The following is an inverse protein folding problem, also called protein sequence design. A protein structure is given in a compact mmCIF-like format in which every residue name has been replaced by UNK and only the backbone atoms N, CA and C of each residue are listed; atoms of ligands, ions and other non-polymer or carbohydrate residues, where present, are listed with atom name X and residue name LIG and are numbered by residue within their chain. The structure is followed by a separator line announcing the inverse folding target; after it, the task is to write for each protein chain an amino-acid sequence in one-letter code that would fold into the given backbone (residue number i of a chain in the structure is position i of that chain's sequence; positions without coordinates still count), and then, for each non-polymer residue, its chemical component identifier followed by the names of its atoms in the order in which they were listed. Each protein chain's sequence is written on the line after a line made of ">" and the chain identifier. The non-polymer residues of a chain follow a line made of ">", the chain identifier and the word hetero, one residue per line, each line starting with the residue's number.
data_IF_694162154139
#
_entry.id   IF_694162154139
#
_cell.length_a   1.000
_cell.length_b   1.000
_cell.length_c   1.000
_cell.angle_alpha   90.00
_cell.angle_beta   90.00
_cell.angle_gamma   90.00
#
_symmetry.space_group_name_H-M   'P 1'
#
loop_
_entity.id
_entity.type
_entity.pdbx_description
1 polymer ?
#
# COMPACT_ATOMS: atom_id res chain seq x y z
N UNK A 1 5.44 40.62 8.41
CA UNK A 1 5.94 39.83 7.49
C UNK A 1 6.35 38.27 8.17
N UNK A 2 6.43 38.14 9.09
CA UNK A 2 7.44 36.90 9.93
C UNK A 2 5.89 35.99 10.65
N UNK A 3 4.74 37.00 10.49
CA UNK A 3 3.59 36.05 11.56
C UNK A 3 2.83 35.14 10.44
N UNK A 4 2.39 35.83 8.97
CA UNK A 4 2.08 35.11 7.84
C UNK A 4 2.62 33.73 8.11
N UNK A 5 4.21 33.51 7.74
CA UNK A 5 4.41 32.51 7.47
C UNK A 5 4.69 31.51 9.20
N UNK A 6 4.57 32.07 10.10
CA UNK A 6 4.66 30.91 11.12
C UNK A 6 2.50 30.39 11.14
N UNK A 7 2.07 31.49 10.56
CA UNK A 7 0.70 30.88 10.81
C UNK A 7 0.33 29.53 9.68
N UNK A 8 0.96 29.81 8.57
CA UNK A 8 0.93 29.04 7.29
C UNK A 8 1.75 27.73 8.02
N UNK A 9 3.10 27.38 7.65
CA UNK A 9 3.73 26.34 9.05
C UNK A 9 2.62 25.89 9.80
N UNK A 10 2.09 26.12 10.46
CA UNK A 10 1.36 26.07 11.37
C UNK A 10 -0.19 25.09 11.23
N UNK A 11 -0.45 25.28 9.65
CA UNK A 11 -1.73 24.63 9.62
C UNK A 11 -1.33 23.54 8.43
N UNK A 12 0.25 23.69 7.64
CA UNK A 12 0.50 23.08 6.88
C UNK A 12 1.11 21.76 7.82
N UNK A 13 1.88 21.72 8.63
CA UNK A 13 2.01 20.85 9.50
C UNK A 13 1.09 19.38 9.84
N UNK A 14 0.22 19.58 10.42
CA UNK A 14 -1.06 18.51 10.59
C UNK A 14 -1.54 18.05 9.23
N UNK A 15 -1.85 18.65 8.22
CA UNK A 15 -2.16 18.00 7.05
C UNK A 15 -1.04 17.15 6.50
N UNK A 16 0.47 17.82 6.36
CA UNK A 16 1.38 16.72 6.37
C UNK A 16 1.24 15.42 7.05
N UNK A 17 1.62 15.65 8.41
CA UNK A 17 1.61 14.77 9.06
C UNK A 17 0.69 13.45 9.39
N UNK A 18 -0.93 14.08 8.62
CA UNK A 18 -1.56 13.27 8.35
C UNK A 18 -1.54 12.13 7.08
N UNK A 19 -1.64 13.10 5.86
CA UNK A 19 -1.30 12.23 5.05
C UNK A 19 0.31 11.23 5.16
N UNK A 20 1.35 11.42 5.77
CA UNK A 20 2.26 10.43 6.75
C UNK A 20 1.92 9.61 6.93
N UNK A 21 1.15 9.59 8.12
CA UNK A 21 0.14 8.58 8.54
C UNK A 21 -0.24 7.66 8.27
N UNK A 22 -1.05 8.21 6.97
CA UNK A 22 -2.17 7.11 5.79
C UNK A 22 -1.12 6.22 5.64
N UNK A 23 -0.10 7.20 4.30
CA UNK A 23 1.27 6.14 3.93
C UNK A 23 1.58 5.16 4.89
N UNK A 24 1.94 5.81 6.06
CA UNK A 24 2.83 4.65 7.00
C UNK A 24 2.05 3.56 7.23
N UNK A 25 0.58 3.96 7.77
CA UNK A 25 -0.22 2.31 7.82
C UNK A 25 -0.10 1.60 6.47
N UNK A 26 -0.23 2.32 5.55
CA UNK A 26 -0.42 1.28 4.20
C UNK A 26 0.95 1.13 3.56
N UNK A 27 1.93 1.33 4.32
CA UNK A 27 3.54 0.44 3.97
C UNK A 27 3.13 -0.42 4.84
N UNK A 28 3.00 0.01 6.26
CA UNK A 28 3.15 -1.53 7.28
C UNK A 28 2.06 -2.12 7.32
N UNK A 29 1.14 -2.16 6.52
CA UNK A 29 0.05 -3.33 6.54
C UNK A 29 0.77 -4.12 5.38
N UNK A 30 1.79 -3.49 4.56
CA UNK A 30 2.38 -4.01 3.17
C UNK A 30 3.82 -4.97 3.57
N UNK A 31 4.17 -4.73 4.20
CA UNK A 31 5.80 -5.11 4.94
C UNK A 31 5.39 -5.85 5.89
N UNK A 32 4.75 -5.70 6.99
CA UNK A 32 4.62 -6.72 7.71
C UNK A 32 3.49 -7.88 8.29
N UNK A 33 3.57 -8.87 8.34
CA UNK A 33 2.85 -10.05 9.02
C UNK A 33 2.25 -9.30 10.39
N UNK A 34 2.99 -9.04 10.95
CA UNK A 34 2.75 -8.73 12.39
C UNK A 34 4.28 -7.48 12.91
N UNK A 35 3.36 -6.52 14.00
CA UNK A 35 4.50 -5.51 14.07
C UNK A 35 3.44 -5.21 15.59
N UNK A 36 4.68 -4.85 16.58
CA UNK A 36 4.56 -4.78 17.89
C UNK A 36 4.38 -3.12 17.93
N UNK A 37 3.13 -2.76 18.94
CA UNK A 37 2.69 -1.22 18.86
C UNK A 37 3.43 -0.67 19.62
N UNK A 38 4.75 -0.44 20.23
CA UNK A 38 5.85 0.09 20.62
C UNK A 38 6.56 0.46 19.17
N UNK A 39 6.92 -0.22 18.51
CA UNK A 39 7.47 -0.09 16.66
C UNK A 39 6.82 0.52 16.15
N UNK A 40 5.16 0.51 16.50
CA UNK A 40 4.27 1.43 15.17
C UNK A 40 4.14 2.51 16.14
N UNK A 41 4.12 3.35 17.28
CA UNK A 41 4.19 4.13 18.27
C UNK A 41 5.64 5.18 17.41
N UNK A 42 6.80 4.10 17.15
CA UNK A 42 7.91 4.89 16.84
C UNK A 42 8.34 5.60 15.22
N UNK A 43 7.39 4.67 14.71
CA UNK A 43 7.06 4.98 12.97
C UNK A 43 6.01 6.25 12.98
N UNK A 44 5.00 6.33 13.80
CA UNK A 44 3.61 7.06 13.54
C UNK A 44 4.25 8.50 14.40
N UNK A 45 4.63 8.15 15.32
CA UNK A 45 4.88 9.36 16.62
C UNK A 45 4.04 9.19 17.48
N UNK A 46 4.71 10.05 18.54
CA UNK A 46 3.87 10.01 19.90
C UNK A 46 2.57 10.19 20.32
N UNK A 47 1.49 9.21 19.33
CA UNK A 47 0.14 9.19 19.63
C UNK A 47 0.22 8.42 21.00
N UNK A 48 -1.24 8.64 21.34
CA UNK A 48 -1.83 7.93 22.37
C UNK A 48 -2.19 6.25 21.48
N UNK A 49 -2.12 5.23 22.39
CA UNK A 49 -2.23 3.57 21.64
C UNK A 49 -3.70 3.47 21.17
N UNK A 50 -4.82 4.10 21.90
CA UNK A 50 -5.91 4.21 21.58
C UNK A 50 -6.53 4.64 20.32
N UNK A 51 -5.83 5.87 20.03
CA UNK A 51 -5.86 6.03 18.62
C UNK A 51 -5.36 5.16 17.52
N UNK A 52 -4.06 4.74 17.59
CA UNK A 52 -3.79 3.89 17.09
C UNK A 52 -4.67 2.25 16.50
N UNK A 53 -4.90 1.74 17.41
CA UNK A 53 -5.55 1.15 17.29
C UNK A 53 -6.83 0.84 17.01
N UNK A 54 -7.64 2.08 17.03
CA UNK A 54 -9.05 2.51 16.51
C UNK A 54 -8.73 2.77 14.76
N UNK A 55 -7.78 3.27 14.84
CA UNK A 55 -7.29 3.37 13.52
C UNK A 55 -6.62 2.26 12.64
N UNK A 56 -6.36 1.18 13.29
CA UNK A 56 -5.91 -0.14 12.98
C UNK A 56 -7.21 -0.96 12.72
N UNK A 57 -8.08 -0.84 14.17
CA UNK A 57 -9.50 -1.84 13.68
C UNK A 57 -10.21 -1.06 12.57
N UNK A 58 -10.80 0.20 12.22
CA UNK A 58 -11.16 1.01 11.17
C UNK A 58 -10.25 -0.12 9.68
N UNK A 59 -9.11 -0.41 9.84
CA UNK A 59 -8.52 -0.55 8.29
C UNK A 59 -8.39 -2.17 8.77
N UNK A 60 -9.61 -3.08 9.32
CA UNK A 60 -9.30 -4.54 9.53
C UNK A 60 -8.23 -4.96 10.28
N UNK A 61 -7.41 -4.42 10.98
CA UNK A 61 -6.00 -5.13 11.87
C UNK A 61 -6.56 -5.70 12.82
N UNK A 62 -5.83 -7.01 12.65
CA UNK A 62 -6.07 -7.58 14.17
C UNK A 62 -4.91 -7.30 15.39
N UNK A 63 -5.64 -7.22 16.79
CA UNK A 63 -4.86 -6.54 17.57
C UNK A 63 -4.54 -7.89 18.67
N UNK A 64 -3.31 -8.54 19.59
CA UNK A 64 -3.65 -9.35 20.40
C UNK A 64 -2.81 -8.45 21.68
N UNK A 65 -3.55 -8.00 22.55
CA UNK A 65 -3.56 -7.60 23.54
C UNK A 65 -2.26 -8.25 24.66
N UNK A 66 -2.47 -9.74 24.61
CA UNK A 66 -1.19 -10.85 25.54
C UNK A 66 -0.02 -10.10 24.89
N UNK A 67 0.32 -9.95 23.43
CA UNK A 67 1.56 -9.72 22.94
C UNK A 67 1.55 -7.71 22.78
N UNK A 68 0.68 -7.24 22.54
CA UNK A 68 0.92 -5.82 22.47
C UNK A 68 1.25 -5.88 20.66
N UNK A 69 0.85 -7.26 19.58
CA UNK A 69 1.40 -7.04 18.05
C UNK A 69 -0.04 -7.10 17.61
N UNK A 70 -0.14 -6.38 16.48
CA UNK A 70 -0.87 -5.82 15.43
C UNK A 70 -0.48 -6.42 14.26
N UNK A 71 -1.33 -7.50 13.40
CA UNK A 71 -1.23 -8.34 12.41
C UNK A 71 -1.94 -7.19 11.37
N UNK A 72 -1.90 -6.78 10.52
CA UNK A 72 -2.45 -6.23 9.43
C UNK A 72 -3.00 -7.14 8.44
N UNK A 73 -4.21 -7.28 8.11
CA UNK A 73 -5.00 -7.58 7.14
C UNK A 73 -4.20 -7.91 6.12
N UNK A 74 -3.64 -9.30 5.56
CA UNK A 74 -2.63 -9.48 4.80
C UNK A 74 -3.32 -9.67 3.55
N UNK A 75 -3.14 -8.30 2.47
CA UNK A 75 -4.12 -8.14 1.33
C UNK A 75 -3.06 -9.68 0.52
N UNK A 76 -3.75 -10.84 0.17
CA UNK A 76 -3.46 -11.52 -0.66
C UNK A 76 -2.25 -10.51 -1.38
N UNK A 77 -1.41 -11.06 -1.96
CA UNK A 77 -0.57 -10.56 -2.77
C UNK A 77 -1.14 -10.43 -3.99
N UNK A 78 -1.63 -9.26 -4.31
CA UNK A 78 -1.83 -9.43 -6.14
C UNK A 78 -1.42 -9.80 -6.28
N UNK A 79 -1.70 -10.72 -7.08
CA UNK A 79 -1.23 -11.73 -8.57
C UNK A 79 -0.95 -10.56 -9.74
N UNK A 80 0.19 -9.87 -9.82
CA UNK A 80 0.61 -9.16 -10.81
C UNK A 80 0.00 -9.82 -11.51
N UNK A 81 -1.41 -9.41 -12.40
CA UNK A 81 -1.89 -10.27 -13.09
C UNK A 81 -0.42 -10.10 -14.43
N UNK A 82 -0.32 -11.83 -14.87
CA UNK A 82 0.79 -12.09 -15.53
C UNK A 82 0.34 -11.95 -16.80
N UNK A 83 -0.24 -10.74 -17.43
CA UNK A 83 -1.46 -9.81 -18.28
C UNK A 83 0.03 -9.27 -19.05
N UNK A 84 0.77 -8.32 -18.17
CA UNK A 84 2.19 -7.72 -18.57
C UNK A 84 3.95 -8.03 -19.02
N UNK A 85 3.46 -9.78 -19.52
CA UNK A 85 3.99 -9.68 -20.60
C UNK A 85 3.21 -10.32 -22.00
N UNK A 86 3.92 -9.30 -23.20
CA UNK A 86 3.45 -9.57 -24.37
C UNK A 86 3.86 -10.82 -24.47
N UNK A 87 2.87 -11.79 -24.50
CA UNK A 87 3.36 -13.16 -24.68
C UNK A 87 3.97 -13.59 -26.18
N UNK A 88 5.12 -13.50 -26.63
CA UNK A 88 5.74 -13.84 -27.76
C UNK A 88 5.62 -15.15 -28.44
N UNK A 89 5.03 -16.24 -27.81
CA UNK A 89 4.20 -17.42 -28.55
C UNK A 89 2.57 -17.02 -29.19
N UNK A 90 1.99 -15.86 -28.71
CA UNK A 90 0.62 -15.69 -28.79
C UNK A 90 1.19 -14.48 -29.95
N UNK A 91 1.56 -13.57 -29.95
CA UNK A 91 2.42 -12.91 -31.78
C UNK A 91 2.85 -14.03 -32.59
N UNK A 92 3.69 -14.28 -31.56
CA UNK A 92 4.06 -15.92 -32.85
C UNK A 92 2.54 -16.54 -33.92
N UNK A 93 2.28 -16.66 -32.80
CA UNK A 93 1.28 -17.91 -33.24
C UNK A 93 0.54 -16.66 -34.30
N UNK A 94 -0.03 -15.60 -34.22
CA UNK A 94 -0.88 -15.04 -35.07
C UNK A 94 -0.03 -14.48 -36.19
N UNK A 95 0.78 -14.23 -35.93
CA UNK A 95 1.87 -13.99 -37.14
C UNK A 95 1.97 -14.92 -38.25
N UNK A 96 2.50 -16.35 -37.50
CA UNK A 96 2.84 -17.55 -38.49
C UNK A 96 0.67 -18.33 -39.38
N UNK A 97 -0.40 -17.62 -38.31
CA UNK A 97 -1.61 -18.03 -38.94
C UNK A 97 -1.91 -17.05 -39.62
N UNK A 98 -1.52 -15.79 -40.09
CA UNK A 98 -1.92 -14.92 -41.06
C UNK A 98 -1.10 -14.48 -42.28
N UNK A 99 0.38 -15.67 -42.06
CA UNK A 99 0.99 -15.70 -43.54
C UNK A 99 0.63 -16.43 -44.31
N UNK A 100 0.49 -17.57 -43.68
CA UNK A 100 -0.38 -19.04 -43.98
C UNK A 100 -1.66 -18.83 -44.44
N UNK A 101 -2.10 -17.94 -44.05
CA UNK A 101 -4.03 -18.03 -44.37
C UNK A 101 -3.82 -16.85 -45.91
N UNK A 102 -2.68 -16.03 -45.77
CA UNK A 102 -2.40 -15.01 -46.94
C UNK A 102 -2.00 -15.89 -48.01
N UNK A 103 -1.19 -17.16 -47.48
CA UNK A 103 -0.10 -17.75 -49.03
C UNK A 103 -0.86 -18.39 -49.12
N UNK A 104 -2.06 -19.55 -48.53
CA UNK A 104 -2.91 -20.52 -49.17
C UNK A 104 -4.18 -20.35 -49.61
N UNK A 105 -4.52 -18.40 -49.97
CA UNK A 105 -5.47 -18.38 -51.14
C UNK A 105 -5.14 -17.69 -52.29
N UNK A 106 -4.01 -18.33 -53.19
CA UNK A 106 -3.35 -18.14 -54.04
C UNK A 106 -3.49 -19.67 -54.68
#
# INVERSE_FOLDING_TARGET
>A
MFYVMKTYVSIIRPSIAEEFRERTFALVSRAYTSISLSALKSYLGDLPPEHILSVAQQKGWKYDAAAQILSPVVHAPRTIDKSFAPSTLDTFRLVTTTTATLEGAL
#
